data_IF_145863862723
#
_entry.id   IF_145863862723
#
_cell.length_a   1.000
_cell.length_b   1.000
_cell.length_c   1.000
_cell.angle_alpha   90.00
_cell.angle_beta   90.00
_cell.angle_gamma   90.00
#
_symmetry.space_group_name_H-M   'P 1'
#
loop_
_entity.id
_entity.type
_entity.pdbx_description
1 polymer ?
#
# COMPACT_ATOMS: atom_id res chain seq x y z
N UNK A 1 28.99 -10.20 6.16
CA UNK A 1 28.81 -8.97 5.43
C UNK A 1 26.90 -9.00 4.68
N UNK A 2 26.87 -8.49 5.54
CA UNK A 2 24.97 -8.35 5.96
C UNK A 2 24.39 -7.81 4.49
N UNK A 3 24.06 -7.91 3.32
CA UNK A 3 23.64 -7.13 2.45
C UNK A 3 22.35 -6.02 3.09
N UNK A 4 22.58 -4.94 2.31
CA UNK A 4 22.07 -3.46 2.95
C UNK A 4 20.35 -3.86 2.47
N UNK A 5 19.45 -4.03 3.21
CA UNK A 5 18.08 -4.18 3.01
C UNK A 5 18.19 -2.72 1.74
N UNK A 6 17.59 -3.41 0.45
CA UNK A 6 16.75 -2.48 -0.63
C UNK A 6 16.37 -1.44 0.01
N UNK A 7 16.51 -0.14 0.23
CA UNK A 7 15.80 0.91 0.20
C UNK A 7 14.76 1.37 -0.66
N UNK A 8 13.64 0.60 -0.25
CA UNK A 8 12.52 0.81 -1.46
C UNK A 8 12.62 2.59 -0.98
N UNK A 9 12.86 2.83 -2.60
CA UNK A 9 12.79 4.54 -2.80
C UNK A 9 10.83 4.97 -2.88
N UNK A 10 10.39 5.57 -1.79
CA UNK A 10 9.14 6.29 -2.09
C UNK A 10 8.96 7.62 -2.92
N UNK A 11 8.01 7.03 -3.72
CA UNK A 11 8.23 8.13 -4.96
C UNK A 11 6.61 8.85 -4.70
N UNK A 12 6.33 10.18 -4.66
CA UNK A 12 5.02 10.71 -5.51
C UNK A 12 4.89 11.42 -6.62
N UNK A 13 3.33 10.55 -6.58
CA UNK A 13 2.99 10.37 -8.62
C UNK A 13 1.54 11.16 -8.29
N UNK A 14 0.95 11.71 -9.69
CA UNK A 14 -0.57 12.56 -9.68
C UNK A 14 -0.46 11.16 -10.82
N UNK A 15 -1.88 10.54 -10.86
CA UNK A 15 -2.60 9.44 -11.84
C UNK A 15 -3.91 9.60 -11.67
N UNK A 16 -4.39 9.99 -12.87
CA UNK A 16 -5.42 9.67 -13.84
C UNK A 16 -6.38 8.37 -13.15
N UNK A 17 -7.23 8.04 -12.49
CA UNK A 17 -7.81 6.86 -12.74
C UNK A 17 -8.90 6.65 -13.26
N UNK A 18 -9.43 5.57 -13.74
CA UNK A 18 -10.42 5.21 -14.64
C UNK A 18 -11.17 5.84 -14.22
N UNK A 19 -12.39 6.07 -13.52
CA UNK A 19 -13.16 7.24 -12.98
C UNK A 19 -13.00 8.85 -14.03
N UNK A 20 -11.38 9.49 -13.92
CA UNK A 20 -10.98 10.31 -14.35
C UNK A 20 -10.72 11.21 -13.38
N UNK A 21 -10.69 10.43 -12.05
CA UNK A 21 -10.52 11.57 -11.15
C UNK A 21 -8.70 11.35 -11.28
N UNK A 22 -8.11 12.25 -10.59
CA UNK A 22 -6.93 12.67 -10.25
C UNK A 22 -6.61 12.61 -8.90
N UNK A 23 -5.78 11.47 -8.71
CA UNK A 23 -5.47 11.04 -7.45
C UNK A 23 -3.45 11.62 -6.84
N UNK A 24 -3.18 11.76 -6.21
CA UNK A 24 -2.07 12.12 -5.49
C UNK A 24 -1.75 11.13 -4.78
N UNK A 25 -0.87 10.15 -5.25
CA UNK A 25 -0.16 8.95 -4.37
C UNK A 25 0.96 8.67 -4.18
N UNK A 26 1.27 8.22 -3.01
CA UNK A 26 2.54 7.49 -2.90
C UNK A 26 2.76 6.50 -3.56
N UNK A 27 4.16 5.78 -4.32
CA UNK A 27 4.37 4.48 -4.97
C UNK A 27 5.48 3.96 -4.74
N UNK A 28 6.08 2.62 -4.52
CA UNK A 28 6.97 2.02 -3.90
C UNK A 28 7.31 1.11 -4.84
N UNK A 29 8.45 0.77 -5.87
CA UNK A 29 8.72 -0.04 -6.36
C UNK A 29 9.46 -1.31 -6.03
N UNK A 30 9.30 -2.38 -6.29
CA UNK A 30 10.03 -3.44 -5.36
C UNK A 30 10.22 -4.83 -6.76
N UNK A 31 11.51 -4.62 -7.54
CA UNK A 31 11.67 -5.21 -8.65
C UNK A 31 10.98 -4.60 -9.64
N UNK A 32 9.79 -5.74 -10.82
CA UNK A 32 8.88 -4.95 -11.61
C UNK A 32 7.88 -4.57 -11.22
N UNK A 33 7.44 -4.76 -10.19
CA UNK A 33 6.37 -4.07 -9.78
C UNK A 33 5.95 -2.77 -8.79
N UNK A 34 5.03 -2.06 -9.59
CA UNK A 34 4.97 -0.92 -8.71
C UNK A 34 3.84 -0.96 -8.14
N UNK A 35 3.68 -0.29 -6.62
CA UNK A 35 2.90 -0.62 -5.43
C UNK A 35 2.05 1.15 -5.36
N UNK A 36 1.02 0.86 -4.75
CA UNK A 36 0.12 2.32 -4.60
C UNK A 36 0.82 1.92 -2.97
N UNK A 37 1.51 2.78 -2.09
CA UNK A 37 2.07 2.69 -0.67
C UNK A 37 1.04 3.63 0.07
N UNK A 38 0.67 2.55 1.15
CA UNK A 38 0.22 3.02 1.99
C UNK A 38 0.37 3.15 3.47
N UNK A 39 0.65 3.95 3.99
CA UNK A 39 1.46 4.08 5.75
C UNK A 39 0.20 3.94 6.30
N UNK A 40 -0.11 3.28 7.35
CA UNK A 40 -1.16 3.12 8.64
C UNK A 40 -0.24 3.46 9.61
N UNK A 41 -0.68 4.20 10.62
CA UNK A 41 -0.26 4.12 12.15
C UNK A 41 -1.30 3.11 13.17
N UNK A 42 -2.39 3.50 13.30
CA UNK A 42 -3.10 2.36 13.57
C UNK A 42 -4.52 2.63 12.26
N UNK A 43 -4.23 0.90 12.03
CA UNK A 43 -5.64 0.64 10.58
C UNK A 43 -6.88 0.84 11.00
N UNK A 44 -7.72 1.78 10.84
CA UNK A 44 -8.83 1.30 10.58
C UNK A 44 -9.55 0.47 9.20
N UNK A 45 -10.89 0.59 9.50
CA UNK A 45 -11.96 -0.32 7.99
C UNK A 45 -11.45 0.81 6.97
N UNK A 46 -11.91 1.64 7.28
CA UNK A 46 -12.32 3.16 6.42
C UNK A 46 -10.75 3.52 5.70
N UNK A 47 -9.72 3.65 6.58
CA UNK A 47 -8.56 3.72 5.55
C UNK A 47 -8.35 2.95 4.75
N UNK A 48 -8.51 1.28 5.36
CA UNK A 48 -8.02 0.39 4.48
C UNK A 48 -8.89 -0.12 2.49
N UNK A 49 -10.39 0.06 3.04
CA UNK A 49 -11.07 0.61 1.74
C UNK A 49 -11.10 2.13 1.41
N UNK A 50 -10.58 3.26 1.10
CA UNK A 50 -10.19 3.78 0.56
C UNK A 50 -8.90 3.56 0.62
N UNK A 51 -7.57 3.10 0.45
CA UNK A 51 -6.56 2.69 -0.23
C UNK A 51 -7.04 1.58 -1.07
N UNK A 52 -7.97 0.52 -0.61
CA UNK A 52 -8.28 -0.16 -2.01
C UNK A 52 -9.21 0.57 -3.07
N UNK A 53 -10.20 1.41 -2.85
CA UNK A 53 -10.47 2.22 -3.66
C UNK A 53 -10.09 2.80 -4.70
N UNK A 54 -8.78 3.27 -4.17
CA UNK A 54 -7.59 4.07 -4.68
C UNK A 54 -6.85 3.21 -5.62
N UNK A 55 -6.68 1.94 -4.94
CA UNK A 55 -5.92 0.94 -5.67
C UNK A 55 -6.49 0.70 -7.11
N UNK A 56 -7.94 0.23 -6.56
CA UNK A 56 -8.54 -0.22 -7.99
C UNK A 56 -8.46 0.54 -9.39
N UNK A 57 -9.23 2.14 -8.47
CA UNK A 57 -9.09 3.29 -9.70
C UNK A 57 -7.52 3.60 -10.50
N UNK A 58 -7.13 3.18 -9.55
CA UNK A 58 -5.60 3.81 -10.31
C UNK A 58 -4.79 2.21 -11.12
N UNK A 59 -5.53 1.36 -10.86
CA UNK A 59 -5.37 -0.44 -11.24
C UNK A 59 -3.66 -0.67 -10.51
N UNK A 60 -3.00 -0.18 -9.61
CA UNK A 60 -2.07 -0.34 -8.54
C UNK A 60 -2.68 -1.56 -7.54
N UNK A 61 -1.34 -2.64 -7.36
CA UNK A 61 -1.24 -3.38 -6.14
C UNK A 61 -1.23 -2.30 -5.20
N UNK A 62 -2.05 -3.08 -4.19
CA UNK A 62 -2.10 -2.00 -2.58
C UNK A 62 -0.65 -2.22 -1.86
N UNK A 63 0.24 -1.89 -1.09
CA UNK A 63 1.43 -2.08 0.23
C UNK A 63 1.17 -1.21 1.07
N UNK A 64 0.43 -1.94 1.79
CA UNK A 64 0.28 -1.88 3.51
C UNK A 64 1.48 -1.22 4.59
N UNK A 65 1.74 -0.23 4.79
CA UNK A 65 2.91 -0.53 6.37
C UNK A 65 1.79 -0.11 7.69
N UNK A 66 1.96 -1.13 8.36
CA UNK A 66 1.29 -1.11 9.34
C UNK A 66 2.50 -0.59 10.67
N UNK A 67 2.23 0.49 11.45
CA UNK A 67 3.37 1.10 12.67
C UNK A 67 2.84 0.18 13.64
N UNK A 68 1.57 0.46 14.37
CA UNK A 68 0.77 0.40 15.03
C UNK A 68 -0.49 -1.10 15.10
N UNK A 69 -0.91 -1.58 15.80
CA UNK A 69 -2.31 -2.41 15.61
C UNK A 69 -2.03 -3.79 14.51
N UNK A 70 -3.18 -4.02 14.47
CA UNK A 70 -3.63 -5.18 13.15
C UNK A 70 -4.61 -5.17 12.06
N UNK A 71 -4.25 -5.23 11.15
CA UNK A 71 -5.61 -5.35 9.63
C UNK A 71 -6.04 -6.34 9.92
N UNK A 72 -7.54 -5.88 10.59
CA UNK A 72 -8.24 -7.40 10.51
C UNK A 72 -8.10 -8.91 9.82
N UNK A 73 -8.48 -9.26 9.81
CA UNK A 73 -8.22 -10.94 9.38
C UNK A 73 -9.12 -10.81 7.82
N UNK A 74 -9.99 -10.84 8.03
CA UNK A 74 -11.22 -10.65 7.10
C UNK A 74 -10.52 -9.86 5.97
N UNK A 75 -9.92 -8.73 6.06
CA UNK A 75 -9.74 -7.54 5.23
C UNK A 75 -8.01 -8.15 4.77
N UNK A 76 -7.32 -8.85 5.52
CA UNK A 76 -6.47 -9.39 5.15
C UNK A 76 -6.72 -10.21 3.91
N UNK A 77 -7.54 -11.14 3.81
CA UNK A 77 -7.99 -11.89 2.55
C UNK A 77 -8.06 -10.67 1.31
N UNK A 78 -8.83 -9.88 1.81
CA UNK A 78 -9.23 -9.21 0.63
C UNK A 78 -8.07 -8.68 -0.26
N UNK A 79 -6.75 -7.81 0.80
CA UNK A 79 -5.94 -7.23 0.46
C UNK A 79 -4.87 -8.40 -0.42
N UNK A 80 -5.09 -9.83 -0.09
CA UNK A 80 -3.82 -10.66 -1.18
C UNK A 80 -5.03 -10.75 -2.38
N UNK A 81 -6.13 -10.67 -2.23
CA UNK A 81 -6.94 -11.33 -4.11
C UNK A 81 -6.51 -9.99 -4.43
N UNK A 82 -6.21 -8.80 -4.30
CA UNK A 82 -5.74 -7.62 -5.62
C UNK A 82 -4.40 -7.40 -5.32
N UNK A 83 -3.54 -8.41 -4.69
CA UNK A 83 -2.23 -9.19 -5.26
C UNK A 83 -1.66 -8.24 -4.10
N UNK A 84 -2.15 -7.46 -3.05
CA UNK A 84 -1.64 -6.11 -2.33
C UNK A 84 -0.68 -7.07 -1.76
N UNK A 85 0.15 -6.39 -0.58
CA UNK A 85 1.14 -6.82 0.34
C UNK A 85 0.94 -5.95 1.81
N UNK A 86 1.27 -6.73 2.82
CA UNK A 86 0.73 -5.98 4.10
C UNK A 86 2.40 -5.91 4.84
N UNK A 87 2.65 -5.62 5.19
CA UNK A 87 4.32 -5.10 6.22
C UNK A 87 3.19 -4.15 7.65
N UNK A 88 4.52 -5.18 8.55
CA UNK A 88 4.50 -4.93 10.06
C UNK A 88 5.44 -4.14 10.15
N UNK A 89 5.52 -2.42 10.36
CA UNK A 89 6.67 -1.88 11.17
C UNK A 89 7.50 -2.22 12.35
N UNK A 90 8.24 -3.34 12.22
CA UNK A 90 8.41 -3.42 13.95
C UNK A 90 9.03 -2.04 14.23
N UNK A 91 8.12 -1.07 14.87
CA UNK A 91 9.33 -0.24 16.02
C UNK A 91 9.56 -0.79 17.28
N UNK A 92 10.40 -1.19 17.75
CA UNK A 92 11.49 -1.05 18.59
C UNK A 92 11.81 0.13 19.30
#
# INVERSE_FOLDING_TARGET
MFKEKNKLELEEVKVKGISGIEHCIRVVKDGSDVFLYAELDEPRIEDIISVLAIAVDTRLKPYFVIKNGNVPEEWISEIKKFGGKITYSLTN
#
